data_IF_943471905379
#
_entry.id   IF_943471905379
#
_cell.length_a   1.000
_cell.length_b   1.000
_cell.length_c   1.000
_cell.angle_alpha   90.00
_cell.angle_beta   90.00
_cell.angle_gamma   90.00
#
_symmetry.space_group_name_H-M   'P 1'
#
loop_
_entity.id
_entity.type
_entity.pdbx_description
1 polymer ?
#
# COMPACT_ATOMS: atom_id res chain seq x y z
N UNK A 1 -62.48 -18.52 71.71
CA UNK A 1 -63.02 -17.82 70.61
C UNK A 1 -63.17 -16.35 71.17
N UNK A 2 -62.20 -15.44 70.35
CA UNK A 2 -62.28 -14.31 70.46
C UNK A 2 -61.74 -13.26 69.35
N UNK A 3 -62.52 -13.44 68.06
CA UNK A 3 -63.45 -11.99 68.16
C UNK A 3 -63.01 -10.81 67.77
N UNK A 4 -61.64 -10.45 67.48
CA UNK A 4 -61.47 -9.27 67.25
C UNK A 4 -60.15 -8.92 65.96
N UNK A 5 -60.64 -10.32 65.05
CA UNK A 5 -61.00 -10.03 64.05
C UNK A 5 -61.74 -8.66 63.70
N UNK A 6 -61.84 -7.72 62.26
CA UNK A 6 -62.01 -7.10 62.20
C UNK A 6 -61.44 -5.23 62.38
N UNK A 7 -60.16 -5.43 62.99
CA UNK A 7 -59.73 -3.97 63.03
C UNK A 7 -58.37 -3.53 62.24
N UNK A 8 -58.51 -3.39 60.82
CA UNK A 8 -57.90 -2.89 59.86
C UNK A 8 -56.44 -3.59 59.02
N UNK A 9 -56.56 -5.00 58.37
CA UNK A 9 -57.56 -4.41 57.11
C UNK A 9 -56.67 -2.86 56.23
N UNK A 10 -55.48 -1.98 57.19
CA UNK A 10 -55.24 -1.32 55.77
C UNK A 10 -53.28 -0.86 56.37
N UNK A 11 -53.03 -1.21 54.75
CA UNK A 11 -51.65 -1.25 53.90
C UNK A 11 -50.49 -2.02 54.43
N UNK A 12 -50.87 -3.25 54.18
CA UNK A 12 -49.35 -3.66 53.83
C UNK A 12 -49.44 -3.51 52.22
N UNK A 13 -49.11 -2.26 51.77
CA UNK A 13 -48.46 -1.39 50.55
C UNK A 13 -47.65 -1.92 50.41
N UNK A 14 -47.00 -2.82 49.96
CA UNK A 14 -45.40 -3.28 49.55
C UNK A 14 -44.83 -1.81 48.98
N UNK A 15 -44.10 -0.84 49.41
CA UNK A 15 -43.65 -0.06 48.94
C UNK A 15 -42.97 -0.35 47.48
N UNK A 16 -43.53 0.36 46.36
CA UNK A 16 -43.07 -0.25 45.39
C UNK A 16 -41.64 0.03 44.91
N UNK A 17 -40.99 -1.18 44.85
CA UNK A 17 -39.26 -0.74 44.98
C UNK A 17 -39.06 0.55 43.90
N UNK A 18 -39.18 1.12 43.44
CA UNK A 18 -38.87 2.61 42.95
C UNK A 18 -37.20 3.06 42.77
N UNK A 19 -36.40 1.71 42.34
CA UNK A 19 -34.95 1.88 41.26
C UNK A 19 -35.73 3.19 40.98
N UNK A 20 -34.64 4.29 41.35
CA UNK A 20 -34.60 5.31 40.38
C UNK A 20 -34.03 5.12 39.18
N UNK A 21 -34.83 5.60 38.01
CA UNK A 21 -34.58 5.82 36.75
C UNK A 21 -33.67 5.39 36.01
N UNK A 22 -32.60 6.97 36.94
CA UNK A 22 -31.33 7.39 36.87
C UNK A 22 -30.16 6.45 36.98
N UNK A 23 -30.44 5.37 38.01
CA UNK A 23 -29.50 4.12 37.76
C UNK A 23 -29.76 3.52 36.40
N UNK A 24 -30.91 3.16 35.61
CA UNK A 24 -30.97 2.35 34.52
C UNK A 24 -30.40 3.44 33.53
N UNK A 25 -30.43 4.56 33.42
CA UNK A 25 -29.98 5.45 32.56
C UNK A 25 -28.68 5.31 32.53
N UNK A 26 -27.71 5.82 34.08
CA UNK A 26 -26.12 5.31 33.89
C UNK A 26 -25.93 4.51 33.47
N UNK A 27 -26.43 2.84 33.79
CA UNK A 27 -25.80 1.64 33.20
C UNK A 27 -26.03 1.51 32.01
N UNK A 28 -27.01 2.28 31.36
CA UNK A 28 -27.02 2.18 29.54
C UNK A 28 -26.39 2.80 29.12
N UNK A 29 -25.74 3.96 29.19
CA UNK A 29 -24.82 4.99 28.79
C UNK A 29 -23.26 4.93 29.20
N UNK A 30 -22.72 4.05 30.36
CA UNK A 30 -21.78 3.13 30.88
C UNK A 30 -21.87 2.11 29.72
N UNK A 31 -22.68 1.34 29.44
CA UNK A 31 -22.37 0.47 28.22
C UNK A 31 -22.54 0.54 27.13
N UNK A 32 -23.03 1.75 26.81
CA UNK A 32 -22.79 2.23 25.42
C UNK A 32 -21.82 3.23 25.48
N UNK A 33 -20.75 3.98 26.10
CA UNK A 33 -19.58 4.22 26.18
C UNK A 33 -18.34 3.12 25.95
N UNK A 34 -18.64 2.09 26.33
CA UNK A 34 -17.78 1.04 26.65
C UNK A 34 -17.61 0.41 25.14
N UNK A 35 -18.66 0.19 24.97
CA UNK A 35 -19.50 -0.50 23.25
C UNK A 35 -18.73 0.31 22.30
N UNK A 36 -18.58 1.57 22.58
CA UNK A 36 -17.87 2.45 21.74
C UNK A 36 -16.62 2.50 21.65
N UNK A 37 -16.08 2.63 22.46
CA UNK A 37 -14.37 2.38 23.03
C UNK A 37 -13.73 0.89 22.58
N UNK A 38 -14.84 -0.16 22.31
CA UNK A 38 -14.80 -1.21 21.94
C UNK A 38 -14.55 -1.54 20.81
N UNK A 39 -15.39 -0.47 19.59
CA UNK A 39 -15.57 0.04 18.17
C UNK A 39 -14.71 0.60 17.49
N UNK A 40 -14.15 1.76 18.49
CA UNK A 40 -12.70 2.48 17.63
C UNK A 40 -11.36 1.97 17.28
N UNK A 41 -11.49 0.72 18.18
CA UNK A 41 -9.84 0.11 18.12
C UNK A 41 -9.87 -0.93 17.29
N UNK A 42 -10.41 -0.78 15.57
CA UNK A 42 -10.49 -1.78 14.70
C UNK A 42 -8.32 -1.72 14.78
N UNK A 43 -8.12 -2.58 14.67
CA UNK A 43 -6.67 -2.33 14.28
C UNK A 43 -6.63 -2.39 12.70
N UNK A 44 -6.40 -0.89 12.49
CA UNK A 44 -5.91 -0.62 11.22
C UNK A 44 -5.24 -1.97 10.61
N UNK A 45 -6.05 -2.56 9.88
CA UNK A 45 -5.38 -3.63 8.79
C UNK A 45 -3.75 -3.09 8.72
N UNK A 46 -2.42 -3.64 8.56
CA UNK A 46 -0.85 -3.04 8.37
C UNK A 46 -1.44 -2.50 7.02
N UNK A 47 -1.55 -0.92 6.83
CA UNK A 47 -0.97 -0.23 5.04
C UNK A 47 0.11 -1.37 4.86
N UNK A 48 0.25 -2.30 3.90
CA UNK A 48 1.01 -2.88 3.16
C UNK A 48 2.47 -1.74 3.22
N UNK A 49 3.55 -2.01 4.43
CA UNK A 49 4.38 -0.84 3.99
C UNK A 49 5.07 -0.93 2.76
N UNK A 50 5.24 0.03 1.69
CA UNK A 50 5.30 0.23 0.26
C UNK A 50 6.68 -0.53 0.29
N UNK A 51 6.75 -1.51 -0.69
CA UNK A 51 7.99 -2.28 -1.02
C UNK A 51 8.79 -1.49 -1.43
N UNK A 52 10.44 -1.97 -1.32
CA UNK A 52 11.26 -1.36 -1.69
C UNK A 52 11.31 -1.79 -3.90
N UNK A 53 11.86 -0.54 -4.45
CA UNK A 53 11.94 -0.67 -5.61
C UNK A 53 13.71 -0.90 -5.99
N UNK A 54 14.00 -2.14 -6.82
CA UNK A 54 14.95 -2.00 -7.37
C UNK A 54 15.09 -1.56 -8.93
N UNK A 55 15.35 -0.88 -9.69
CA UNK A 55 15.64 -1.02 -11.04
C UNK A 55 17.16 -1.31 -11.49
N UNK A 56 17.03 -2.33 -12.22
CA UNK A 56 18.56 -2.53 -12.64
C UNK A 56 17.84 -2.67 -14.30
N UNK A 57 19.45 -1.95 -14.64
CA UNK A 57 19.11 -1.50 -16.42
C UNK A 57 20.76 -1.93 -16.73
N UNK A 58 20.82 -2.68 -18.28
CA UNK A 58 21.72 -3.34 -18.68
C UNK A 58 22.12 -2.58 -20.31
N UNK A 59 22.97 -1.73 -20.30
CA UNK A 59 23.27 -0.84 -21.43
C UNK A 59 24.04 -2.04 -23.05
N UNK A 60 23.02 -1.69 -23.67
CA UNK A 60 23.87 -2.27 -25.00
C UNK A 60 23.14 -3.75 -24.83
N UNK A 61 22.37 -4.61 -24.11
CA UNK A 61 22.36 -5.64 -23.92
C UNK A 61 21.40 -6.71 -24.98
N UNK A 62 21.43 -7.42 -25.68
CA UNK A 62 20.80 -8.26 -26.64
C UNK A 62 19.93 -9.54 -25.90
N UNK A 63 18.76 -9.38 -26.24
CA UNK A 63 17.57 -10.50 -25.24
C UNK A 63 18.59 -12.17 -25.55
N UNK A 64 19.13 -12.13 -26.94
CA UNK A 64 19.58 -13.34 -27.09
C UNK A 64 20.45 -13.94 -26.50
N UNK A 65 20.92 -12.93 -25.89
CA UNK A 65 22.65 -13.72 -25.15
C UNK A 65 22.47 -13.31 -23.77
N UNK A 66 20.86 -13.83 -23.35
CA UNK A 66 20.14 -14.21 -21.93
C UNK A 66 19.81 -15.78 -21.74
N UNK A 67 20.34 -16.33 -20.63
CA UNK A 67 19.76 -17.95 -20.53
C UNK A 67 18.57 -18.09 -20.49
N UNK A 68 18.10 -16.80 -19.25
CA UNK A 68 16.37 -16.57 -19.44
C UNK A 68 15.94 -16.80 -20.76
N UNK A 69 16.23 -16.15 -21.90
CA UNK A 69 15.34 -16.02 -23.23
C UNK A 69 16.00 -17.01 -23.89
N UNK A 70 17.31 -18.30 -23.81
CA UNK A 70 16.97 -19.35 -24.53
C UNK A 70 18.29 -19.35 -24.89
N UNK A 71 19.29 -18.63 -24.63
CA UNK A 71 21.05 -18.74 -25.21
C UNK A 71 21.25 -19.72 -23.95
N UNK A 72 21.99 -20.88 -24.45
CA UNK A 72 22.53 -22.35 -23.78
C UNK A 72 24.12 -22.24 -23.89
N UNK A 73 24.68 -20.72 -24.46
CA UNK A 73 25.83 -20.42 -23.96
C UNK A 73 25.77 -19.23 -23.01
N UNK A 74 24.96 -18.65 -22.69
CA UNK A 74 25.04 -17.81 -21.94
C UNK A 74 25.21 -17.82 -20.34
N UNK A 75 25.93 -17.23 -19.74
CA UNK A 75 26.66 -17.35 -18.16
C UNK A 75 25.65 -16.18 -17.23
N UNK A 76 24.55 -16.45 -17.73
CA UNK A 76 23.43 -15.68 -16.53
C UNK A 76 23.00 -16.08 -15.05
N UNK A 77 23.25 -17.04 -15.00
CA UNK A 77 22.63 -17.67 -13.99
C UNK A 77 21.61 -17.15 -12.63
N UNK A 78 21.89 -15.86 -12.42
CA UNK A 78 21.62 -14.85 -11.28
C UNK A 78 20.12 -14.33 -12.15
N UNK A 79 20.53 -14.01 -13.44
CA UNK A 79 19.45 -13.56 -14.24
C UNK A 79 18.18 -14.10 -14.52
N UNK A 80 18.68 -15.15 -14.66
CA UNK A 80 18.02 -16.87 -14.86
C UNK A 80 16.95 -17.23 -13.96
N UNK A 81 17.70 -17.27 -12.89
CA UNK A 81 16.98 -17.05 -11.60
C UNK A 81 16.02 -15.99 -11.32
N UNK A 82 16.81 -15.21 -11.77
CA UNK A 82 15.28 -13.93 -11.06
C UNK A 82 14.04 -13.76 -12.15
N UNK A 83 14.36 -14.63 -13.64
CA UNK A 83 13.40 -14.92 -14.37
C UNK A 83 12.21 -15.91 -13.90
N UNK A 84 13.06 -16.58 -13.48
CA UNK A 84 12.51 -18.15 -12.61
C UNK A 84 11.46 -17.93 -11.25
N UNK A 85 11.92 -16.91 -10.67
CA UNK A 85 11.34 -16.35 -9.70
C UNK A 85 10.12 -15.65 -9.49
N UNK A 86 10.41 -14.89 -11.16
CA UNK A 86 9.10 -13.84 -11.07
C UNK A 86 8.67 -13.83 -12.74
N UNK A 87 8.65 -12.89 -12.97
CA UNK A 87 7.76 -12.64 -14.48
C UNK A 87 8.88 -12.46 -15.65
N UNK A 88 8.99 -13.28 -16.87
CA UNK A 88 9.83 -12.51 -18.40
C UNK A 88 8.48 -11.90 -19.23
N UNK A 89 9.32 -11.19 -19.68
CA UNK A 89 8.53 -10.62 -20.86
C UNK A 89 9.37 -11.28 -22.24
N UNK A 90 8.59 -11.85 -22.84
CA UNK A 90 9.23 -12.60 -24.02
C UNK A 90 9.33 -11.04 -25.07
N UNK A 91 8.52 -9.77 -25.03
CA UNK A 91 8.35 -9.36 -26.10
C UNK A 91 8.45 -7.67 -24.80
N UNK A 92 9.83 -7.26 -25.11
CA UNK A 92 10.09 -5.91 -24.48
C UNK A 92 10.45 -4.85 -24.95
N UNK A 93 9.63 -4.10 -25.89
CA UNK A 93 10.62 -3.62 -27.04
C UNK A 93 11.12 -1.76 -26.64
N UNK A 94 12.72 -1.59 -26.45
CA UNK A 94 13.03 -0.43 -26.05
C UNK A 94 12.33 0.92 -27.07
N UNK A 95 11.70 1.59 -26.46
CA UNK A 95 11.60 2.98 -27.04
C UNK A 95 12.21 3.89 -28.30
N UNK A 96 13.41 3.92 -28.05
CA UNK A 96 14.42 3.84 -28.99
C UNK A 96 15.80 3.21 -29.14
N UNK A 97 16.17 3.00 -29.88
CA UNK A 97 17.98 2.17 -30.33
C UNK A 97 18.95 2.70 -29.60
N UNK A 98 18.98 3.77 -28.97
CA UNK A 98 19.95 4.52 -28.68
C UNK A 98 19.61 4.82 -27.10
N UNK A 99 21.29 4.58 -26.53
CA UNK A 99 20.87 4.53 -25.01
C UNK A 99 20.30 5.57 -24.16
N UNK A 100 20.51 7.00 -24.38
CA UNK A 100 20.15 8.15 -23.32
C UNK A 100 18.60 8.44 -24.07
N UNK A 101 18.33 8.70 -25.80
CA UNK A 101 16.55 8.46 -25.25
C UNK A 101 15.61 7.23 -25.00
N UNK A 102 16.43 5.96 -25.12
CA UNK A 102 15.48 5.17 -24.44
C UNK A 102 15.46 5.11 -23.07
N UNK A 103 16.93 5.53 -22.33
CA UNK A 103 16.46 5.37 -20.68
C UNK A 103 15.50 6.96 -19.98
N UNK A 104 15.77 7.64 -20.81
CA UNK A 104 14.91 8.92 -20.84
C UNK A 104 13.61 8.55 -20.67
N UNK A 105 13.06 7.80 -21.42
CA UNK A 105 11.65 7.17 -22.05
C UNK A 105 11.25 5.79 -20.49
N UNK A 106 12.18 5.32 -20.70
CA UNK A 106 11.99 4.36 -19.14
C UNK A 106 11.63 4.71 -18.12
N UNK A 107 12.40 5.86 -18.13
CA UNK A 107 12.32 6.84 -16.72
C UNK A 107 10.90 7.72 -16.69
N UNK A 108 10.79 8.27 -17.51
CA UNK A 108 9.96 9.42 -17.67
C UNK A 108 8.68 8.77 -18.54
N UNK A 109 8.16 7.30 -18.83
CA UNK A 109 7.13 6.67 -19.33
C UNK A 109 6.43 7.37 -20.33
N UNK A 110 7.06 8.30 -21.42
CA UNK A 110 6.55 8.85 -22.10
C UNK A 110 7.87 8.42 -23.60
N UNK A 111 7.23 8.71 -24.91
CA UNK A 111 8.29 8.75 -25.83
C UNK A 111 9.23 9.55 -26.33
N UNK A 112 10.21 9.39 -27.47
CA UNK A 112 11.53 10.49 -27.15
C UNK A 112 10.81 11.36 -28.00
N UNK A 113 10.05 11.61 -28.75
CA UNK A 113 9.03 12.76 -30.22
C UNK A 113 8.32 13.86 -28.32
N UNK A 114 7.87 13.19 -27.03
CA UNK A 114 7.54 13.95 -26.10
C UNK A 114 8.37 14.73 -25.34
N UNK A 115 9.65 13.42 -24.79
CA UNK A 115 10.55 14.50 -23.79
C UNK A 115 11.56 15.24 -24.65
N UNK A 116 12.03 15.02 -26.12
CA UNK A 116 12.49 15.83 -26.83
C UNK A 116 14.01 15.33 -26.81
N UNK A 117 14.50 14.11 -26.28
CA UNK A 117 16.09 13.80 -26.44
C UNK A 117 16.22 12.63 -27.28
N UNK A 118 17.11 13.16 -28.33
CA UNK A 118 17.18 12.35 -29.82
C UNK A 118 18.36 11.88 -30.31
N UNK A 119 19.57 11.92 -29.46
CA UNK A 119 20.87 11.36 -29.30
C UNK A 119 21.41 11.58 -27.85
N UNK A 120 22.74 10.68 -27.89
CA UNK A 120 23.48 10.89 -26.85
C UNK A 120 24.28 12.15 -26.21
N UNK A 121 24.65 12.95 -27.00
CA UNK A 121 25.80 13.74 -27.09
C UNK A 121 25.75 14.98 -27.11
N UNK A 122 23.93 15.56 -27.28
CA UNK A 122 24.03 16.57 -27.70
C UNK A 122 22.69 17.05 -26.79
N UNK A 123 21.97 16.11 -26.13
CA UNK A 123 21.10 16.59 -25.43
C UNK A 123 20.80 16.02 -23.84
N UNK A 124 19.69 16.50 -23.05
CA UNK A 124 19.97 15.79 -21.96
C UNK A 124 18.23 16.04 -21.40
N UNK A 125 18.03 15.19 -20.65
CA UNK A 125 16.53 15.32 -19.97
C UNK A 125 16.09 16.47 -19.68
N UNK A 126 15.07 17.43 -19.72
CA UNK A 126 14.55 19.06 -19.29
C UNK A 126 14.41 18.16 -17.72
N UNK A 127 14.84 19.45 -16.85
CA UNK A 127 14.41 18.89 -15.55
C UNK A 127 12.83 19.17 -15.28
N UNK A 128 12.21 19.74 -15.86
CA UNK A 128 10.81 20.29 -15.56
C UNK A 128 9.99 19.15 -16.12
N UNK A 129 10.34 17.90 -16.47
CA UNK A 129 10.01 15.92 -16.67
C UNK A 129 10.11 15.34 -15.93
N UNK A 130 8.58 14.78 -15.25
CA UNK A 130 8.27 13.75 -14.32
C UNK A 130 9.49 12.60 -14.67
N UNK A 131 9.96 12.25 -13.71
CA UNK A 131 10.61 10.88 -14.06
C UNK A 131 10.09 9.88 -12.73
N UNK A 132 10.22 8.58 -12.96
CA UNK A 132 9.91 7.96 -11.96
C UNK A 132 10.47 8.01 -10.93
N UNK A 133 11.68 8.60 -10.84
CA UNK A 133 12.27 8.81 -9.12
C UNK A 133 11.46 9.50 -8.92
N UNK A 134 11.60 11.19 -9.31
CA UNK A 134 10.69 12.49 -8.50
C UNK A 134 9.36 11.89 -8.26
N UNK A 135 8.77 11.02 -9.08
CA UNK A 135 7.20 10.50 -8.68
C UNK A 135 7.10 9.46 -7.52
N UNK A 136 8.33 8.81 -7.25
CA UNK A 136 8.25 8.02 -6.18
C UNK A 136 8.85 8.35 -5.29
N UNK A 137 9.95 9.40 -5.12
CA UNK A 137 10.11 10.59 -3.49
C UNK A 137 9.47 11.22 -3.13
N UNK A 138 8.12 12.09 -3.91
CA UNK A 138 7.06 12.52 -3.92
C UNK A 138 5.97 11.65 -3.26
N UNK A 139 6.06 10.41 -3.23
CA UNK A 139 5.24 9.48 -2.64
C UNK A 139 6.10 8.91 -1.26
N UNK A 140 7.19 9.62 -0.85
CA UNK A 140 7.90 9.22 0.50
C UNK A 140 8.90 8.08 0.27
N UNK A 141 9.26 7.94 -0.99
CA UNK A 141 10.50 6.95 -1.29
C UNK A 141 12.08 7.77 -1.45
N UNK A 142 12.84 6.62 -0.77
CA UNK A 142 14.37 7.72 -0.67
C UNK A 142 14.68 6.86 -2.18
N UNK A 143 15.23 8.22 -3.07
CA UNK A 143 15.71 7.17 -4.45
C UNK A 143 17.34 7.97 -4.52
N UNK A 144 17.92 7.04 -5.25
CA UNK A 144 19.33 6.83 -5.23
C UNK A 144 19.60 5.97 -6.82
N UNK A 145 20.37 6.88 -7.55
CA UNK A 145 21.14 5.82 -8.43
C UNK A 145 23.07 5.49 -8.31
N UNK A 146 23.08 4.49 -8.89
CA UNK A 146 24.50 4.24 -9.01
C UNK A 146 24.90 2.98 -10.63
N UNK A 147 25.48 4.05 -10.89
CA UNK A 147 26.68 3.43 -12.69
C UNK A 147 27.69 2.64 -12.18
N UNK A 148 27.98 2.05 -12.91
CA UNK A 148 29.10 1.36 -12.84
C UNK A 148 29.91 1.18 -14.19
#
# INVERSE_FOLDING_TARGET
>A
MSSRDRLRARAWRRRPNRRPRYVVGVAVLVTAAVLLVRMGGRPLLPVRAAPDILLITLDTTRADHLGAYGDRRAQTPRLDQLARDGVLFERAIAAAPITLPAHASLLTGIYPFTHGVRNNGSFSLRPAVPTLTTVLHERGYVTAAFVS
#
